data_IF_000735384787
#
_entry.id   IF_000735384787
#
_cell.length_a   1.000
_cell.length_b   1.000
_cell.length_c   1.000
_cell.angle_alpha   90.00
_cell.angle_beta   90.00
_cell.angle_gamma   90.00
#
_symmetry.space_group_name_H-M   'P 1'
#
loop_
_entity.id
_entity.type
_entity.pdbx_description
1 polymer ?
#
# COMPACT_ATOMS: atom_id res chain seq x y z
N UNK A 1 19.71 -46.33 45.25
CA UNK A 1 20.38 -44.82 45.11
C UNK A 1 19.72 -44.41 43.57
N UNK A 2 18.97 -43.83 43.34
CA UNK A 2 17.83 -43.59 41.97
C UNK A 2 18.84 -41.91 41.70
N UNK A 3 19.00 -41.80 41.09
CA UNK A 3 19.11 -40.41 40.48
C UNK A 3 18.22 -39.95 39.48
N UNK A 4 17.65 -38.79 40.02
CA UNK A 4 16.82 -38.09 39.31
C UNK A 4 17.26 -37.20 37.88
N UNK A 5 17.15 -37.72 36.67
CA UNK A 5 17.36 -36.66 35.61
C UNK A 5 16.65 -35.79 35.71
N UNK A 6 17.04 -34.70 36.00
CA UNK A 6 16.61 -33.02 35.27
C UNK A 6 16.06 -33.12 34.18
N UNK A 7 14.73 -32.17 33.77
CA UNK A 7 14.56 -32.07 32.35
C UNK A 7 15.72 -31.23 31.51
N UNK A 8 15.81 -31.04 30.43
CA UNK A 8 16.50 -30.23 29.85
C UNK A 8 15.87 -29.32 29.31
N UNK A 9 16.14 -27.57 30.08
CA UNK A 9 15.01 -26.46 29.55
C UNK A 9 15.77 -26.56 27.95
N UNK A 10 14.43 -26.72 27.32
CA UNK A 10 14.18 -26.84 26.31
C UNK A 10 13.66 -25.03 26.01
N UNK A 11 14.73 -24.16 25.16
CA UNK A 11 14.21 -22.37 25.62
C UNK A 11 13.93 -22.76 24.34
N UNK A 12 12.07 -22.97 24.54
CA UNK A 12 11.36 -22.29 23.47
C UNK A 12 11.82 -20.47 22.68
N UNK A 13 12.39 -20.57 22.10
CA UNK A 13 12.67 -20.00 20.92
C UNK A 13 11.31 -18.96 20.45
N UNK A 14 10.31 -18.88 21.08
CA UNK A 14 9.49 -17.73 20.97
C UNK A 14 9.53 -16.88 20.12
N UNK A 15 9.60 -17.08 18.59
CA UNK A 15 9.63 -15.86 18.13
C UNK A 15 8.25 -15.45 18.34
N UNK A 16 8.76 -13.93 18.79
CA UNK A 16 7.63 -12.54 18.74
C UNK A 16 7.86 -12.44 17.30
N UNK A 17 6.48 -13.21 16.76
CA UNK A 17 5.80 -12.31 15.68
C UNK A 17 5.35 -10.98 16.50
N UNK A 18 5.81 -9.95 16.42
CA UNK A 18 5.71 -8.96 16.69
C UNK A 18 4.33 -8.51 15.39
N UNK A 19 3.41 -8.91 16.09
CA UNK A 19 2.06 -8.64 15.37
C UNK A 19 1.78 -7.21 14.88
N UNK A 20 2.31 -6.45 13.89
CA UNK A 20 2.15 -5.17 13.85
C UNK A 20 0.75 -4.86 14.23
N UNK A 21 0.59 -4.11 14.54
CA UNK A 21 -0.95 -3.86 14.44
C UNK A 21 -1.44 -2.82 13.43
N UNK A 22 -2.37 -3.04 13.17
CA UNK A 22 -2.69 -2.34 11.40
C UNK A 22 -3.98 -1.60 11.94
N UNK A 23 -3.70 -0.78 12.28
CA UNK A 23 -4.48 -0.14 12.94
C UNK A 23 -3.43 1.76 13.80
N UNK A 24 -4.34 2.64 13.44
CA UNK A 24 -2.97 3.85 14.04
C UNK A 24 -4.09 3.81 15.34
N UNK A 25 -3.07 4.20 16.23
CA UNK A 25 -3.12 4.15 17.52
C UNK A 25 -2.87 6.04 17.98
N UNK A 26 -4.04 6.70 18.83
CA UNK A 26 -3.33 7.67 19.31
C UNK A 26 -2.88 7.78 20.67
N UNK A 27 -2.61 6.57 21.07
CA UNK A 27 -1.60 6.53 22.22
C UNK A 27 -0.06 5.76 21.88
N UNK A 28 -0.06 5.86 20.95
CA UNK A 28 1.35 5.44 19.91
C UNK A 28 2.09 5.96 18.39
N UNK A 29 1.42 7.24 18.52
CA UNK A 29 1.97 8.39 17.28
C UNK A 29 3.48 7.53 17.09
N UNK A 30 3.82 7.80 15.91
CA UNK A 30 5.34 7.80 15.86
C UNK A 30 5.65 5.76 15.79
N UNK A 31 5.18 5.16 15.88
CA UNK A 31 5.58 3.47 16.26
C UNK A 31 5.66 2.87 14.81
N UNK A 32 4.96 3.23 13.90
CA UNK A 32 4.76 2.92 12.29
C UNK A 32 6.12 3.54 11.78
N UNK A 33 7.10 3.18 11.67
CA UNK A 33 8.20 3.61 10.56
C UNK A 33 7.97 2.27 9.64
N UNK A 34 7.41 3.08 8.54
CA UNK A 34 7.42 2.40 7.42
C UNK A 34 8.16 2.12 6.84
N UNK A 35 9.19 2.80 6.51
CA UNK A 35 10.41 2.69 6.14
C UNK A 35 11.69 3.12 7.17
N UNK A 36 13.00 1.97 7.53
CA UNK A 36 13.59 2.29 8.30
C UNK A 36 15.10 2.93 7.61
N UNK A 37 15.23 3.88 7.18
CA UNK A 37 16.39 4.64 6.80
C UNK A 37 17.86 4.40 7.26
N UNK A 38 17.83 4.06 8.37
CA UNK A 38 19.13 2.96 8.68
C UNK A 38 19.36 1.54 7.86
N UNK A 39 19.04 1.35 7.77
CA UNK A 39 19.22 -0.41 7.15
C UNK A 39 19.75 -0.39 5.78
N UNK A 40 20.95 -1.17 5.17
CA UNK A 40 20.95 -0.57 3.82
C UNK A 40 20.57 -1.45 3.01
N UNK A 41 19.59 -2.58 3.12
CA UNK A 41 18.89 -2.77 2.20
C UNK A 41 17.53 -1.52 1.85
N UNK A 42 16.91 -1.01 2.44
CA UNK A 42 16.26 0.08 2.69
C UNK A 42 16.85 1.44 1.51
N UNK A 43 18.19 1.67 1.71
CA UNK A 43 19.13 2.65 1.06
C UNK A 43 19.28 2.00 -0.29
N UNK A 44 19.38 0.80 -0.64
CA UNK A 44 19.34 0.19 -1.68
C UNK A 44 18.15 0.24 -2.74
N UNK A 45 17.35 0.10 -1.67
CA UNK A 45 15.77 -0.33 -2.51
C UNK A 45 15.19 1.37 -3.13
N UNK A 46 15.49 2.23 -2.21
CA UNK A 46 15.11 3.83 -2.27
C UNK A 46 15.84 4.39 -3.27
N UNK A 47 17.35 3.81 -3.58
CA UNK A 47 17.80 4.48 -4.52
C UNK A 47 17.40 3.74 -6.18
N UNK A 48 16.96 2.14 -5.74
CA UNK A 48 16.67 1.74 -7.06
C UNK A 48 14.95 2.36 -7.49
N UNK A 49 14.45 2.78 -6.71
CA UNK A 49 13.04 3.60 -7.10
C UNK A 49 13.35 4.47 -8.37
N UNK A 50 14.64 5.05 -7.94
CA UNK A 50 14.63 6.34 -9.44
C UNK A 50 15.10 5.87 -10.48
N UNK A 51 15.23 4.42 -10.74
CA UNK A 51 15.92 3.86 -12.15
C UNK A 51 14.61 2.45 -12.37
N UNK A 52 13.61 2.92 -11.57
CA UNK A 52 12.03 2.23 -11.77
C UNK A 52 11.38 2.50 -13.54
N UNK A 53 11.58 3.47 -13.59
CA UNK A 53 10.76 4.23 -14.92
C UNK A 53 11.31 3.59 -16.14
N UNK A 54 12.85 3.51 -15.91
CA UNK A 54 13.73 3.38 -17.18
C UNK A 54 13.73 1.65 -17.10
N UNK A 55 14.14 0.64 -15.73
CA UNK A 55 14.32 -0.50 -15.92
C UNK A 55 13.22 -1.54 -15.45
N UNK A 56 12.18 -1.22 -15.08
CA UNK A 56 10.79 -1.13 -14.21
C UNK A 56 11.16 -1.99 -13.41
N UNK A 57 10.38 -3.56 -12.46
CA UNK A 57 10.25 -3.78 -11.33
C UNK A 57 11.57 -5.13 -12.06
N UNK A 58 12.22 -4.98 -12.28
CA UNK A 58 13.57 -5.90 -12.74
C UNK A 58 14.38 -6.32 -11.69
N UNK A 59 15.07 -7.43 -11.36
CA UNK A 59 16.90 -7.41 -10.87
C UNK A 59 18.08 -6.65 -11.25
N UNK A 60 18.15 -6.21 -12.46
CA UNK A 60 18.79 -5.41 -13.11
C UNK A 60 18.48 -3.59 -12.28
N UNK A 61 17.24 -3.35 -12.35
CA UNK A 61 17.13 -1.97 -11.26
C UNK A 61 17.72 -1.84 -9.73
N UNK A 62 17.78 -3.38 -9.12
CA UNK A 62 18.49 -3.03 -7.87
C UNK A 62 19.92 -3.42 -7.95
N UNK A 63 20.76 -3.94 -8.75
CA UNK A 63 22.04 -4.20 -9.27
C UNK A 63 21.89 -2.40 -10.22
N UNK A 64 21.74 -1.46 -10.35
CA UNK A 64 22.42 -0.52 -11.01
C UNK A 64 22.14 0.65 -9.74
N UNK A 65 21.51 0.22 -8.79
CA UNK A 65 22.10 1.09 -7.64
C UNK A 65 22.51 0.87 -6.84
N UNK A 66 22.89 -0.45 -6.62
CA UNK A 66 24.15 -0.99 -5.68
C UNK A 66 25.52 -0.54 -6.50
N UNK A 67 25.59 -0.38 -7.85
CA UNK A 67 26.69 0.15 -8.43
C UNK A 67 26.82 1.53 -8.55
N UNK A 68 25.53 2.62 -8.16
CA UNK A 68 26.03 4.22 -7.93
C UNK A 68 26.13 4.66 -6.72
N UNK A 69 25.28 3.60 -5.63
CA UNK A 69 26.11 3.36 -4.04
C UNK A 69 27.49 3.47 -3.96
N UNK A 70 28.32 2.99 -4.88
CA UNK A 70 29.36 2.36 -5.19
C UNK A 70 29.52 0.97 -4.22
N UNK A 71 28.48 0.35 -3.44
CA UNK A 71 28.47 -0.82 -3.19
C UNK A 71 29.12 -2.26 -3.97
N UNK A 72 29.59 -3.39 -3.36
CA UNK A 72 29.99 -4.30 -3.73
C UNK A 72 28.71 -5.15 -4.36
N UNK A 73 28.87 -5.87 -5.19
CA UNK A 73 28.03 -6.77 -5.91
C UNK A 73 27.24 -7.99 -5.03
N UNK A 74 27.62 -8.44 -4.07
CA UNK A 74 27.76 -9.01 -3.26
C UNK A 74 26.73 -8.92 -2.16
N UNK A 75 26.66 -7.32 -2.25
CA UNK A 75 25.14 -7.09 -1.39
C UNK A 75 23.95 -7.75 -2.02
N UNK A 76 23.74 -8.16 -3.61
CA UNK A 76 22.46 -8.58 -4.24
C UNK A 76 22.19 -9.90 -2.95
N UNK A 77 23.34 -10.57 -2.28
CA UNK A 77 23.21 -12.02 -2.09
C UNK A 77 22.67 -11.45 -0.63
N UNK A 78 22.75 -10.87 -0.11
CA UNK A 78 21.89 -9.98 1.33
C UNK A 78 20.44 -9.82 0.97
N UNK A 79 20.20 -9.23 -0.07
CA UNK A 79 18.56 -8.89 -0.59
C UNK A 79 18.25 -10.39 -0.54
N UNK A 80 18.75 -11.29 -1.58
CA UNK A 80 18.56 -12.47 -1.97
C UNK A 80 18.39 -13.57 -0.79
N UNK A 81 19.28 -13.36 0.45
CA UNK A 81 19.20 -14.00 1.39
C UNK A 81 18.13 -13.60 2.61
N UNK A 82 17.16 -12.56 2.15
CA UNK A 82 16.67 -11.60 3.23
C UNK A 82 15.42 -13.02 3.90
N UNK A 83 14.89 -12.80 5.56
CA UNK A 83 14.36 -13.83 5.80
C UNK A 83 12.57 -13.61 4.98
N UNK A 84 12.60 -12.91 4.34
CA UNK A 84 11.23 -12.32 3.74
C UNK A 84 11.30 -13.97 2.90
N UNK A 85 11.95 -14.20 2.17
CA UNK A 85 12.00 -15.57 0.76
C UNK A 85 11.41 -14.35 -0.61
N UNK A 86 11.39 -13.16 -0.51
CA UNK A 86 10.85 -12.71 -1.32
C UNK A 86 11.76 -12.25 -2.30
N UNK A 87 11.15 -12.63 -4.24
CA UNK A 87 11.79 -12.39 -5.41
C UNK A 87 13.06 -11.13 -4.88
N UNK A 88 13.66 -10.50 -5.37
CA UNK A 88 13.87 -9.00 -5.69
C UNK A 88 13.13 -7.74 -6.53
N UNK A 89 12.40 -8.31 -7.25
CA UNK A 89 11.19 -7.77 -8.00
C UNK A 89 10.07 -7.49 -6.79
N UNK A 90 9.54 -8.31 -6.04
CA UNK A 90 8.82 -8.06 -4.89
C UNK A 90 9.61 -7.18 -4.06
N UNK A 91 10.85 -7.20 -3.51
CA UNK A 91 11.05 -6.48 -2.47
C UNK A 91 11.18 -5.01 -3.25
N UNK A 92 11.13 -4.67 -4.32
CA UNK A 92 11.58 -3.52 -5.26
C UNK A 92 9.94 -2.75 -5.17
N UNK A 93 8.87 -4.10 -5.34
CA UNK A 93 7.69 -3.31 -5.69
C UNK A 93 7.47 -3.28 -3.92
N UNK A 94 6.99 -4.08 -3.47
CA UNK A 94 6.69 -3.42 -1.68
C UNK A 94 7.22 -2.31 -0.99
N UNK A 95 8.31 -2.11 -1.68
CA UNK A 95 9.34 -0.99 -0.94
C UNK A 95 9.03 -0.20 -1.59
N UNK A 96 8.54 0.01 -2.98
CA UNK A 96 7.65 0.73 -3.52
C UNK A 96 6.32 1.60 -3.18
N UNK A 97 5.85 0.55 -2.85
CA UNK A 97 4.03 1.10 -2.18
C UNK A 97 4.41 1.25 -0.86
N UNK A 98 5.42 0.96 0.51
CA UNK A 98 5.98 1.26 1.26
C UNK A 98 5.80 2.98 1.04
N UNK A 99 6.87 3.27 0.00
CA UNK A 99 7.29 4.92 -0.19
C UNK A 99 6.05 5.65 -0.36
N UNK A 100 5.42 5.01 -0.97
CA UNK A 100 3.96 5.98 -1.31
C UNK A 100 3.06 6.08 -0.48
N UNK A 101 2.93 4.78 0.20
CA UNK A 101 2.43 5.03 1.60
C UNK A 101 2.98 6.59 2.33
N UNK A 102 4.41 6.28 2.95
CA UNK A 102 5.36 7.67 3.43
C UNK A 102 5.04 9.38 3.01
N UNK A 103 4.78 9.04 1.19
CA UNK A 103 4.56 10.19 0.56
C UNK A 103 2.92 10.85 0.81
N UNK A 104 2.14 9.51 1.07
CA UNK A 104 0.88 9.93 1.48
C UNK A 104 0.53 10.47 2.72
N UNK A 105 1.23 9.85 3.57
CA UNK A 105 1.44 10.62 4.99
C UNK A 105 1.74 11.83 5.00
N UNK A 106 2.74 12.09 4.51
CA UNK A 106 3.16 13.70 4.50
C UNK A 106 2.50 14.41 4.01
N UNK A 107 1.32 14.35 2.97
CA UNK A 107 0.23 14.57 1.89
C UNK A 107 -0.31 15.03 2.73
N UNK A 108 -1.34 13.97 3.92
CA UNK A 108 -2.31 14.21 4.72
C UNK A 108 -2.16 14.82 5.76
N UNK A 109 -1.10 15.01 6.42
CA UNK A 109 -0.44 15.79 7.46
C UNK A 109 -0.45 17.36 7.14
N UNK A 110 0.15 17.26 5.61
CA UNK A 110 0.23 18.74 5.70
C UNK A 110 -0.80 19.49 5.16
N UNK A 111 -1.53 18.91 3.86
CA UNK A 111 -3.07 19.21 3.89
C UNK A 111 -4.22 19.16 4.71
N UNK A 112 -4.55 17.98 5.25
CA UNK A 112 -5.72 17.75 5.42
C UNK A 112 -5.62 18.56 6.82
N UNK A 113 -4.43 18.02 7.61
CA UNK A 113 -4.93 18.18 8.90
C UNK A 113 -4.00 19.62 9.76
N UNK A 114 -3.02 20.53 8.41
CA UNK A 114 -2.66 21.50 8.81
C UNK A 114 -2.59 22.99 7.84
N UNK A 115 -4.44 23.08 7.35
CA UNK A 115 -4.46 24.07 6.32
C UNK A 115 -3.62 24.53 5.61
N UNK A 116 -2.48 23.60 5.02
CA UNK A 116 -0.93 24.30 4.61
C UNK A 116 -1.42 24.47 3.13
N UNK A 117 -0.70 25.26 2.55
CA UNK A 117 -1.10 26.52 1.27
C UNK A 117 -0.82 24.84 -0.04
N UNK A 118 -0.23 23.83 0.40
CA UNK A 118 0.06 22.84 -0.41
C UNK A 118 -1.49 22.47 -1.52
N UNK A 119 -2.50 22.43 -0.14
CA UNK A 119 -3.61 22.13 -0.54
C UNK A 119 -4.52 23.01 -1.61
N UNK A 120 -4.07 24.25 -2.16
CA UNK A 120 -4.42 25.03 -3.27
C UNK A 120 -3.82 25.03 -4.56
N UNK A 121 -2.70 23.96 -4.86
CA UNK A 121 -2.57 23.34 -6.05
C UNK A 121 -3.30 22.35 -6.44
N UNK A 122 -4.31 21.67 -5.47
CA UNK A 122 -5.14 20.13 -6.08
C UNK A 122 -6.33 20.85 -5.52
N UNK A 123 -7.02 22.17 -6.32
CA UNK A 123 -8.36 22.78 -6.03
C UNK A 123 -9.03 22.67 -4.85
N UNK A 124 -7.91 22.52 -3.61
CA UNK A 124 -8.28 22.77 -2.25
C UNK A 124 -9.03 24.11 -1.94
N UNK A 125 -10.11 24.60 -2.75
CA UNK A 125 -10.73 25.89 -2.59
C UNK A 125 -11.80 25.76 -0.88
N UNK A 126 -11.45 26.29 -0.31
CA UNK A 126 -11.93 26.38 1.24
C UNK A 126 -13.50 25.21 1.39
N UNK A 127 -13.63 24.36 1.95
CA UNK A 127 -14.77 23.57 1.59
C UNK A 127 -14.54 21.97 2.03
N UNK A 128 -13.49 21.42 1.87
CA UNK A 128 -13.33 19.95 2.03
C UNK A 128 -13.95 20.01 3.79
N UNK A 129 -14.79 19.47 3.88
CA UNK A 129 -15.81 19.32 4.89
C UNK A 129 -15.50 17.96 5.89
N UNK A 130 -16.45 17.26 4.59
CA UNK A 130 -16.77 15.46 4.70
C UNK A 130 -15.58 14.68 4.70
N UNK A 131 -16.14 13.48 5.20
CA UNK A 131 -14.97 12.41 5.53
C UNK A 131 -15.56 11.71 3.68
N UNK A 132 -15.42 12.04 3.36
CA UNK A 132 -15.82 11.33 1.62
C UNK A 132 -14.85 12.19 0.75
N UNK A 133 -14.80 13.34 0.88
CA UNK A 133 -14.29 14.73 0.27
C UNK A 133 -12.63 14.40 0.41
N UNK A 134 -12.21 14.06 2.09
CA UNK A 134 -11.20 13.92 2.08
C UNK A 134 -10.72 12.44 1.77
N UNK A 135 -11.32 11.46 1.78
CA UNK A 135 -11.09 9.99 1.03
C UNK A 135 -10.74 10.24 -0.67
N UNK A 136 -11.97 11.40 -1.30
CA UNK A 136 -11.59 11.33 -2.89
C UNK A 136 -10.19 11.76 -3.32
N UNK A 137 -9.29 12.77 -2.42
CA UNK A 137 -8.71 13.57 -2.66
C UNK A 137 -7.21 12.88 -2.03
N UNK A 138 -7.23 11.86 -0.98
CA UNK A 138 -6.34 11.21 -0.76
C UNK A 138 -6.05 9.85 -1.43
N UNK A 139 -7.21 9.15 -2.28
CA UNK A 139 -6.84 8.38 -3.08
C UNK A 139 -6.26 8.83 -4.69
N UNK A 140 -7.04 9.73 -4.62
CA UNK A 140 -6.70 10.63 -6.10
C UNK A 140 -4.91 10.83 -6.20
N UNK A 141 -4.55 11.47 -5.34
CA UNK A 141 -3.31 11.86 -4.57
C UNK A 141 -2.22 10.83 -4.83
N UNK A 142 -2.78 9.51 -4.03
CA UNK A 142 -1.90 8.10 -4.05
C UNK A 142 -1.91 7.61 -5.46
N UNK A 143 -3.26 7.78 -6.46
CA UNK A 143 -3.06 7.28 -7.90
C UNK A 143 -1.98 8.21 -8.28
N UNK A 144 -1.89 9.17 -8.26
CA UNK A 144 -0.78 10.27 -9.00
C UNK A 144 0.35 9.61 -8.49
N UNK A 145 0.91 9.31 -7.58
CA UNK A 145 2.07 9.19 -7.22
C UNK A 145 2.47 7.79 -7.97
N UNK A 146 1.75 7.27 -8.99
CA UNK A 146 2.04 6.25 -9.89
C UNK A 146 2.29 6.82 -11.12
N UNK A 147 1.93 7.89 -11.67
CA UNK A 147 1.97 8.57 -12.77
C UNK A 147 3.56 8.45 -13.13
N UNK A 148 4.83 8.53 -13.01
CA UNK A 148 6.35 8.36 -12.88
C UNK A 148 6.45 6.94 -13.62
N UNK A 149 6.07 6.05 -13.30
CA UNK A 149 6.11 4.40 -13.42
C UNK A 149 5.00 3.59 -14.11
N UNK A 150 4.02 4.28 -14.35
CA UNK A 150 2.57 4.13 -14.92
C UNK A 150 2.91 3.03 -16.20
N UNK A 151 4.28 3.32 -17.42
CA UNK A 151 4.13 2.64 -18.15
C UNK A 151 4.94 1.01 -17.73
N UNK A 152 5.65 0.75 -16.75
CA UNK A 152 5.79 -0.03 -15.70
C UNK A 152 5.41 -0.84 -14.79
N UNK A 153 4.09 0.17 -13.89
CA UNK A 153 3.05 -0.29 -12.79
C UNK A 153 2.48 -1.80 -13.56
N UNK A 154 2.27 -2.31 -14.61
CA UNK A 154 1.86 -3.34 -14.99
C UNK A 154 2.42 -4.54 -14.54
N UNK A 155 4.07 -4.43 -14.52
CA UNK A 155 5.01 -5.49 -14.33
C UNK A 155 5.20 -5.40 -12.71
N UNK A 156 5.17 -4.47 -12.27
CA UNK A 156 4.85 -4.28 -10.85
C UNK A 156 3.95 -4.87 -10.11
N UNK A 157 2.63 -4.84 -10.60
CA UNK A 157 1.47 -5.53 -9.98
C UNK A 157 1.35 -6.54 -10.46
N UNK A 158 1.85 -7.72 -11.38
CA UNK A 158 1.68 -8.80 -11.37
C UNK A 158 2.63 -9.62 -10.27
N UNK A 159 3.51 -8.77 -9.76
CA UNK A 159 4.43 -9.36 -8.90
C UNK A 159 3.54 -9.30 -7.39
N UNK A 160 2.41 -8.48 -7.13
CA UNK A 160 1.66 -8.71 -6.11
C UNK A 160 0.63 -9.95 -6.14
N UNK A 161 0.63 -10.44 -7.18
CA UNK A 161 -1.04 -11.43 -7.40
C UNK A 161 -0.26 -13.05 -7.65
N UNK A 162 1.26 -13.01 -7.68
CA UNK A 162 1.84 -14.25 -7.18
C UNK A 162 1.46 -14.70 -6.31
N UNK A 163 1.15 -16.33 -5.60
CA UNK A 163 0.38 -16.98 -4.79
C UNK A 163 1.13 -16.78 -3.71
N UNK A 164 2.62 -16.65 -3.69
CA UNK A 164 3.78 -16.90 -2.82
C UNK A 164 3.46 -15.34 -2.04
N UNK A 165 3.48 -14.21 -3.01
CA UNK A 165 3.62 -13.28 -2.46
C UNK A 165 2.13 -12.73 -2.21
N UNK A 166 1.46 -13.09 -1.84
CA UNK A 166 -0.74 -12.87 -1.77
C UNK A 166 -0.25 -12.07 -0.50
N UNK A 167 0.18 -12.57 0.42
CA UNK A 167 0.02 -12.60 2.08
C UNK A 167 0.13 -11.11 2.37
N UNK A 168 1.82 -10.80 1.37
CA UNK A 168 2.24 -9.54 1.73
C UNK A 168 1.49 -8.48 1.03
N UNK A 169 1.30 -8.64 0.09
CA UNK A 169 0.35 -8.07 -1.21
C UNK A 169 -0.96 -7.35 -0.17
N UNK A 170 -1.65 -8.40 0.10
CA UNK A 170 -2.82 -8.35 1.24
C UNK A 170 -2.54 -7.36 2.10
N UNK A 171 -1.73 -7.77 2.59
CA UNK A 171 -1.12 -7.00 4.53
C UNK A 171 -0.86 -5.59 3.71
N UNK A 172 0.12 -5.30 2.81
CA UNK A 172 0.23 -3.81 2.44
C UNK A 172 -0.98 -2.76 1.80
N UNK A 173 -1.84 -3.40 1.17
CA UNK A 173 -3.33 -3.70 1.24
C UNK A 173 -4.32 -2.99 1.43
N UNK A 174 -4.05 -3.61 3.12
CA UNK A 174 -4.84 -3.46 4.04
C UNK A 174 -4.83 -2.40 4.75
N UNK A 175 -2.76 -2.40 4.75
CA UNK A 175 -2.24 -0.91 5.28
C UNK A 175 -2.45 0.29 4.91
N UNK A 176 -2.45 0.08 3.65
CA UNK A 176 -2.99 1.55 2.64
C UNK A 176 -4.03 1.63 3.39
N UNK A 177 -5.77 0.67 3.03
CA UNK A 177 -6.64 1.14 3.31
C UNK A 177 -6.98 1.89 5.05
N UNK A 178 -6.25 0.96 5.78
CA UNK A 178 -6.43 1.79 7.20
C UNK A 178 -5.93 3.27 6.99
N UNK A 179 -4.82 3.42 6.12
CA UNK A 179 -4.24 5.20 6.56
C UNK A 179 -5.48 5.82 5.93
N UNK A 180 -5.62 5.06 4.38
CA UNK A 180 -6.87 5.95 3.62
C UNK A 180 -7.49 6.37 4.57
N UNK A 181 -8.45 5.45 5.15
CA UNK A 181 -9.31 6.01 6.43
C UNK A 181 -9.19 6.63 7.33
N UNK A 182 -8.27 6.47 7.92
CA UNK A 182 -7.77 7.14 8.97
C UNK A 182 -7.65 8.90 8.48
N UNK A 183 -6.80 8.60 7.67
CA UNK A 183 -6.56 10.52 6.99
C UNK A 183 -7.74 10.87 6.82
N UNK A 184 -8.85 10.35 6.31
CA UNK A 184 -9.83 10.76 5.74
C UNK A 184 -10.75 11.19 6.65
N UNK A 185 -10.41 10.71 8.40
CA UNK A 185 -11.13 10.79 9.63
C UNK A 185 -12.21 9.84 10.25
N UNK A 186 -12.10 8.75 9.39
CA UNK A 186 -12.80 7.66 10.02
C UNK A 186 -12.25 7.56 11.55
N UNK A 187 -13.18 7.20 12.47
CA UNK A 187 -12.98 7.36 14.10
C UNK A 187 -13.68 5.55 14.67
N UNK A 188 -14.30 5.09 14.00
CA UNK A 188 -15.23 3.85 13.53
C UNK A 188 -14.14 3.05 14.41
N UNK A 189 -14.99 2.49 15.48
CA UNK A 189 -13.86 1.36 16.20
C UNK A 189 -15.27 -0.31 16.65
N UNK A 190 -16.51 -0.19 15.42
CA UNK A 190 -17.23 -1.36 15.59
C UNK A 190 -17.23 -2.07 14.68
N UNK A 191 -17.83 -2.92 13.62
CA UNK A 191 -17.65 -4.08 13.61
C UNK A 191 -17.38 -4.05 11.45
N UNK A 192 -18.22 -2.16 11.40
CA UNK A 192 -17.83 -1.82 10.14
C UNK A 192 -16.50 -1.36 10.21
N UNK A 193 -15.49 -1.02 10.94
CA UNK A 193 -14.76 -0.74 10.78
C UNK A 193 -13.45 -1.65 9.86
N UNK A 194 -13.73 -2.90 9.57
CA UNK A 194 -13.65 -4.08 8.81
C UNK A 194 -13.91 -3.94 7.65
N UNK A 195 -15.13 -3.25 7.44
CA UNK A 195 -15.68 -3.20 6.15
C UNK A 195 -15.95 -2.33 5.78
N UNK A 196 -15.54 -1.01 6.05
CA UNK A 196 -15.48 0.51 5.35
C UNK A 196 -13.54 0.05 4.97
N UNK A 197 -12.62 -0.40 5.41
CA UNK A 197 -11.63 -0.76 4.98
C UNK A 197 -11.29 -1.55 3.77
N UNK A 198 -12.04 -2.46 3.84
CA UNK A 198 -11.76 -3.43 2.96
C UNK A 198 -12.38 -2.77 1.52
N UNK A 199 -13.55 -2.20 1.95
CA UNK A 199 -14.42 -1.06 0.68
C UNK A 199 -13.11 -0.57 0.14
N UNK A 200 -12.88 0.37 1.11
CA UNK A 200 -11.72 1.69 0.77
C UNK A 200 -10.51 1.27 -0.15
N UNK A 201 -10.17 -0.24 0.28
CA UNK A 201 -9.13 -1.53 -0.94
C UNK A 201 -9.66 -1.60 -2.10
N UNK A 202 -10.88 -1.99 -2.15
CA UNK A 202 -11.65 -2.70 -3.34
C UNK A 202 -11.81 -1.20 -3.98
N UNK A 203 -12.08 -0.07 -3.87
CA UNK A 203 -12.34 1.14 -4.33
C UNK A 203 -10.59 1.55 -4.98
N UNK A 204 -9.83 1.37 -4.22
CA UNK A 204 -8.58 1.74 -4.60
C UNK A 204 -8.12 1.19 -5.92
N UNK A 205 -7.86 -0.38 -5.73
CA UNK A 205 -7.57 -1.28 -6.55
C UNK A 205 -8.27 -1.01 -7.62
N UNK A 206 -9.22 -1.07 -7.76
CA UNK A 206 -10.57 -0.68 -8.86
C UNK A 206 -10.05 0.42 -9.88
N UNK A 207 -9.75 1.72 -9.04
CA UNK A 207 -9.45 2.90 -9.68
C UNK A 207 -7.69 2.93 -10.34
N UNK A 208 -6.95 2.10 -9.61
CA UNK A 208 -5.25 1.50 -9.79
C UNK A 208 -5.72 1.36 -11.10
N UNK A 209 -6.11 0.12 -10.90
CA UNK A 209 -6.00 -0.91 -12.43
C UNK A 209 -7.23 -0.10 -13.62
N UNK A 210 -7.93 0.73 -13.21
CA UNK A 210 -8.24 1.60 -14.08
C UNK A 210 -7.29 2.48 -14.97
N UNK A 211 -6.79 3.28 -13.96
CA UNK A 211 -5.90 4.55 -14.51
C UNK A 211 -4.32 3.09 -15.26
N UNK A 212 -4.31 2.59 -15.25
CA UNK A 212 -3.33 1.47 -16.21
C UNK A 212 -4.07 1.69 -17.74
N UNK A 213 -5.61 1.72 -18.13
CA UNK A 213 -5.68 2.46 -19.54
C UNK A 213 -6.45 3.74 -19.52
N UNK A 214 -5.88 4.74 -18.54
CA UNK A 214 -5.95 6.17 -19.15
C UNK A 214 -5.00 6.48 -19.16
N UNK A 215 -5.21 7.10 -20.64
CA UNK A 215 -4.84 8.08 -21.31
C UNK A 215 -4.51 9.51 -21.38
N UNK A 216 -5.52 9.74 -20.43
CA UNK A 216 -5.67 11.22 -20.20
C UNK A 216 -4.66 12.05 -19.61
N UNK A 217 -4.60 13.72 -20.01
CA UNK A 217 -4.03 13.83 -19.16
C UNK A 217 -4.49 14.30 -17.39
N UNK A 218 -3.45 14.31 -16.46
CA UNK A 218 -3.98 14.32 -15.29
C UNK A 218 -5.18 12.86 -14.38
N UNK A 219 -4.86 11.95 -15.08
CA UNK A 219 -5.70 10.68 -15.24
C UNK A 219 -7.25 11.71 -14.38
N UNK A 220 -7.54 12.31 -15.68
CA UNK A 220 -9.07 12.93 -15.64
C UNK A 220 -9.79 12.16 -15.52
N UNK A 221 -10.11 10.89 -16.50
CA UNK A 221 -11.19 9.74 -16.38
C UNK A 221 -11.04 9.00 -15.23
N UNK A 222 -9.81 8.14 -14.90
CA UNK A 222 -9.36 7.92 -13.39
C UNK A 222 -10.22 8.89 -12.20
N UNK A 223 -9.78 10.21 -12.59
CA UNK A 223 -10.49 10.80 -11.25
C UNK A 223 -11.53 10.99 -10.66
N UNK A 224 -12.50 11.33 -12.34
CA UNK A 224 -13.84 11.11 -12.27
C UNK A 224 -14.47 9.36 -11.60
N UNK A 225 -13.68 8.26 -12.11
CA UNK A 225 -14.12 7.12 -11.66
C UNK A 225 -14.00 7.20 -10.36
N UNK A 226 -13.05 7.57 -9.36
CA UNK A 226 -12.74 7.65 -7.94
C UNK A 226 -14.16 8.60 -7.70
N UNK A 227 -14.56 9.39 -7.91
CA UNK A 227 -15.24 10.82 -7.15
C UNK A 227 -16.71 9.63 -7.38
N UNK A 228 -16.96 9.00 -8.74
CA UNK A 228 -18.28 8.27 -8.57
C UNK A 228 -18.40 6.68 -7.58
N UNK A 229 -17.07 6.18 -7.07
CA UNK A 229 -17.12 4.81 -6.44
C UNK A 229 -17.03 5.39 -5.24
N UNK A 230 -16.66 6.81 -4.61
CA UNK A 230 -16.60 6.98 -3.58
C UNK A 230 -17.97 7.52 -3.23
N UNK A 231 -18.62 8.61 -3.85
CA UNK A 231 -20.10 9.16 -3.70
C UNK A 231 -20.86 7.59 -3.69
N UNK A 232 -20.93 6.28 -4.17
CA UNK A 232 -21.68 5.27 -4.04
C UNK A 232 -21.56 4.43 -2.89
N UNK A 233 -19.59 4.97 -2.16
CA UNK A 233 -19.46 3.83 -0.84
C UNK A 233 -20.52 4.96 0.59
N UNK A 234 -20.48 6.42 0.21
CA UNK A 234 -20.84 7.29 0.97
C UNK A 234 -21.94 7.53 0.95
N UNK A 235 -22.74 6.79 -0.10
CA UNK A 235 -24.59 6.85 -0.08
C UNK A 235 -24.65 5.35 0.70
N UNK A 236 -24.26 4.61 0.23
CA UNK A 236 -24.35 3.20 0.95
C UNK A 236 -23.95 3.17 2.44
N UNK A 237 -23.00 3.58 2.95
CA UNK A 237 -23.25 4.16 4.58
C UNK A 237 -24.35 4.76 4.99
N UNK A 238 -24.97 5.46 4.27
CA UNK A 238 -26.13 6.40 4.81
C UNK A 238 -27.10 5.38 5.01
N UNK A 239 -27.01 4.04 4.02
CA UNK A 239 -28.29 2.54 3.76
C UNK A 239 -27.75 1.44 4.67
N UNK A 240 -27.53 1.09 5.90
CA UNK A 240 -26.58 0.88 6.70
C UNK A 240 -27.68 -1.06 6.80
N UNK A 241 -28.21 -1.40 5.50
CA UNK A 241 -28.77 -2.66 6.01
C UNK A 241 -28.33 -3.71 4.81
N UNK A 242 -27.47 -3.03 3.93
CA UNK A 242 -27.14 -4.14 2.68
C UNK A 242 -25.45 -3.74 2.31
N UNK A 243 -24.68 -3.51 3.17
CA UNK A 243 -23.29 -3.75 3.40
C UNK A 243 -22.80 -5.03 3.12
N UNK A 244 -22.88 -5.81 3.85
CA UNK A 244 -22.73 -7.81 3.46
C UNK A 244 -22.46 -7.91 1.86
N UNK A 245 -23.87 -7.72 1.34
CA UNK A 245 -24.01 -8.37 -0.09
C UNK A 245 -23.09 -7.50 -1.10
N UNK A 246 -22.92 -6.10 -0.61
CA UNK A 246 -22.37 -5.07 -1.27
C UNK A 246 -20.69 -5.57 -1.30
N UNK A 247 -20.30 -5.91 0.08
CA UNK A 247 -18.57 -6.34 -0.15
C UNK A 247 -18.26 -7.51 -0.40
N UNK A 248 -19.40 -8.45 -0.93
CA UNK A 248 -19.70 -9.92 -1.36
C UNK A 248 -19.40 -9.99 -2.88
N UNK A 249 -20.22 -8.75 -3.34
CA UNK A 249 -20.24 -8.57 -4.67
C UNK A 249 -18.35 -7.59 -5.11
N UNK A 250 -18.38 -6.82 -4.51
CA UNK A 250 -17.19 -6.14 -5.10
C UNK A 250 -16.17 -7.27 -4.57
N UNK A 251 -15.65 -8.33 -3.84
CA UNK A 251 -14.74 -9.10 -3.81
C UNK A 251 -14.70 -9.70 -4.56
N UNK A 252 -15.74 -10.26 -5.30
CA UNK A 252 -15.87 -11.15 -6.76
C UNK A 252 -15.57 -10.44 -7.25
N UNK A 253 -15.79 -9.27 -7.80
CA UNK A 253 -15.38 -8.53 -8.83
C UNK A 253 -13.69 -7.79 -8.85
N UNK A 254 -12.99 -8.03 -7.68
CA UNK A 254 -11.85 -7.76 -7.67
C UNK A 254 -10.93 -8.86 -8.10
N UNK A 255 -11.08 -9.84 -7.38
CA UNK A 255 -10.65 -11.39 -7.83
C UNK A 255 -10.91 -11.71 -9.44
N UNK A 256 -12.43 -11.46 -9.84
CA UNK A 256 -12.43 -12.27 -11.28
C UNK A 256 -11.57 -10.70 -12.22
N UNK A 257 -11.76 -9.01 -11.85
CA UNK A 257 -10.90 -8.71 -12.69
C UNK A 257 -9.55 -8.77 -12.62
N UNK A 258 -8.76 -8.87 -11.27
CA UNK A 258 -7.31 -9.43 -11.46
C UNK A 258 -7.67 -10.67 -12.29
N UNK A 259 -8.32 -11.88 -12.62
CA UNK A 259 -7.99 -12.68 -13.16
C UNK A 259 -7.54 -12.60 -14.50
N UNK A 260 -8.63 -11.81 -15.03
CA UNK A 260 -8.84 -10.89 -16.59
C UNK A 260 -7.41 -10.98 -16.98
N UNK A 261 -6.99 -10.16 -16.15
CA UNK A 261 -5.88 -8.86 -16.23
C UNK A 261 -4.24 -10.85 -16.39
N UNK A 262 -5.00 -11.06 -15.46
CA UNK A 262 -3.68 -12.74 -15.78
C UNK A 262 -4.09 -13.42 -16.89
N UNK A 263 -4.69 -13.17 -17.53
CA UNK A 263 -5.48 -14.51 -18.67
C UNK A 263 -5.26 -13.43 -19.72
N UNK A 264 -4.87 -12.52 -19.97
CA UNK A 264 -4.32 -11.31 -21.26
C UNK A 264 -2.93 -11.55 -21.38
N UNK A 265 -1.95 -11.65 -20.54
CA UNK A 265 -0.77 -11.68 -20.39
C UNK A 265 -0.35 -13.41 -20.98
#
# INVERSE_FOLDING_TARGET
MLQILKPSRISRLLHSTTTRRLYHSTDHTGTNTIINPQLIESKILTKAIDYIPEYGFEPRTITKAIHELQYPDSLISVLTSSPSGYSLSMQLMLHWLKSKRQELETFANGNIEGGGEAGAAFGASAGISTEGDKLKQLIKYRLLLNNPIKSKLSQGLSQLVVPYNLSASIEELLNLGDDLAYYAGDKSNDFAWYSKRATICSIYVKSELFSLNDDTADLWLTNQFVDERVDDYVKLGQGYNNVEQWIDFNAVSVINLIKSQLARG
#
